data_IF_922095082847
#
_entry.id   IF_922095082847
#
_cell.length_a   1.000
_cell.length_b   1.000
_cell.length_c   1.000
_cell.angle_alpha   90.00
_cell.angle_beta   90.00
_cell.angle_gamma   90.00
#
_symmetry.space_group_name_H-M   'P 1'
#
loop_
_entity.id
_entity.type
_entity.pdbx_description
1 polymer ?
#
# COMPACT_ATOMS: atom_id res chain seq x y z
N UNK A 1 18.28 -3.30 16.76
CA UNK A 1 16.67 -3.31 16.71
C UNK A 1 16.92 -3.31 15.20
N UNK A 2 16.12 -5.07 14.63
CA UNK A 2 15.95 -4.97 12.73
C UNK A 2 14.66 -4.49 12.03
N UNK A 3 15.16 -3.37 11.57
CA UNK A 3 14.03 -2.74 10.92
C UNK A 3 13.41 -3.86 9.89
N UNK A 4 12.32 -4.28 10.51
CA UNK A 4 11.37 -5.67 9.39
C UNK A 4 11.04 -4.75 8.14
N UNK A 5 11.31 -4.79 6.82
CA UNK A 5 10.69 -4.47 5.85
C UNK A 5 9.72 -5.43 5.54
N UNK A 6 8.79 -4.64 4.95
CA UNK A 6 7.16 -4.83 4.01
C UNK A 6 7.20 -4.60 3.05
N UNK A 7 6.83 -5.59 2.06
CA UNK A 7 6.74 -5.27 0.39
C UNK A 7 5.36 -5.59 -0.02
N UNK A 8 4.75 -4.31 0.16
CA UNK A 8 3.36 -4.44 -0.73
C UNK A 8 3.21 -4.28 -1.63
N UNK A 9 3.02 -5.61 -2.64
CA UNK A 9 2.64 -5.76 -3.53
C UNK A 9 1.27 -5.33 -4.29
N UNK A 10 1.26 -4.60 -5.48
CA UNK A 10 0.14 -4.07 -6.02
C UNK A 10 0.34 -4.62 -7.61
N UNK A 11 -0.87 -4.90 -8.42
CA UNK A 11 -1.02 -5.07 -9.64
C UNK A 11 -2.46 -4.28 -9.62
N UNK A 12 -1.94 -3.39 -11.12
CA UNK A 12 -3.28 -2.65 -11.78
C UNK A 12 -3.74 -3.00 -12.94
N UNK A 13 -5.08 -3.32 -13.37
CA UNK A 13 -5.64 -3.38 -14.15
C UNK A 13 -5.42 -2.28 -15.42
N UNK A 14 -5.65 -2.66 -16.96
CA UNK A 14 -5.50 -1.54 -18.34
C UNK A 14 -5.79 -0.40 -17.65
N UNK A 15 -6.92 -0.47 -17.19
CA UNK A 15 -8.23 0.83 -17.07
C UNK A 15 -7.57 1.91 -16.05
N UNK A 16 -5.92 1.35 -15.45
CA UNK A 16 -5.57 2.00 -13.89
C UNK A 16 -6.08 1.97 -12.65
N UNK A 17 -7.05 0.69 -12.74
CA UNK A 17 -7.45 0.66 -11.13
C UNK A 17 -6.72 -0.44 -10.44
N UNK A 18 -6.60 -0.36 -9.34
CA UNK A 18 -5.92 -1.50 -8.44
C UNK A 18 -6.71 -2.46 -8.49
N UNK A 19 -6.13 -3.68 -8.62
CA UNK A 19 -6.96 -5.08 -9.12
C UNK A 19 -6.68 -5.62 -7.61
N UNK A 20 -5.53 -5.96 -7.08
CA UNK A 20 -4.74 -6.20 -5.70
C UNK A 20 -3.94 -5.78 -5.49
N UNK A 21 -3.96 -5.68 -3.95
CA UNK A 21 -3.07 -5.07 -3.17
C UNK A 21 -2.89 -5.52 -1.66
N UNK A 22 -1.39 -6.03 -1.04
CA UNK A 22 -1.03 -6.64 -0.27
C UNK A 22 -1.35 -5.85 1.36
N UNK A 23 -1.22 -6.41 2.22
CA UNK A 23 -1.64 -5.29 3.28
C UNK A 23 -2.42 -4.63 3.63
N UNK A 24 -3.47 -4.83 3.30
CA UNK A 24 -4.90 -4.07 3.31
C UNK A 24 -5.71 -4.06 4.39
N UNK A 25 -6.13 -3.48 5.05
CA UNK A 25 -6.80 -3.43 5.66
C UNK A 25 -8.18 -3.73 5.28
N UNK A 26 -9.09 -4.30 6.02
CA UNK A 26 -10.46 -5.23 5.50
C UNK A 26 -11.35 -4.32 5.25
N UNK A 27 -11.46 -3.13 5.67
CA UNK A 27 -12.17 -1.78 5.72
C UNK A 27 -12.39 -1.00 4.41
N UNK A 28 -11.21 -1.29 3.47
CA UNK A 28 -10.74 -0.44 2.76
C UNK A 28 -10.55 -1.36 1.28
N UNK A 29 -11.14 -0.48 0.17
CA UNK A 29 -10.84 -1.17 -1.19
C UNK A 29 -9.65 -1.21 -1.30
N UNK A 30 -9.50 -1.96 -2.57
CA UNK A 30 -7.64 -1.76 -2.85
C UNK A 30 -7.83 -0.43 -3.44
N UNK A 31 -8.78 0.24 -4.21
CA UNK A 31 -7.65 1.67 -4.30
C UNK A 31 -7.84 2.41 -3.53
N UNK A 32 -8.66 2.37 -2.92
CA UNK A 32 -8.68 3.75 -1.39
C UNK A 32 -7.57 3.12 -0.19
N UNK A 33 -6.66 1.97 -0.03
CA UNK A 33 -5.38 1.39 0.49
C UNK A 33 -4.53 2.03 -0.25
N UNK A 34 -4.56 1.71 -1.92
CA UNK A 34 -3.35 2.52 -2.34
C UNK A 34 -2.98 3.95 -3.14
N UNK A 35 -4.31 4.94 -2.45
CA UNK A 35 -4.26 6.14 -2.46
C UNK A 35 -3.47 6.85 -0.93
N UNK A 36 -3.76 5.87 0.27
CA UNK A 36 -3.55 5.93 1.11
C UNK A 36 -1.51 6.26 1.55
N UNK A 37 -1.22 4.55 0.76
CA UNK A 37 -0.01 4.61 0.54
C UNK A 37 0.71 5.56 0.05
N UNK A 38 0.02 5.98 -1.56
CA UNK A 38 0.55 7.10 -2.82
C UNK A 38 0.87 8.63 -1.79
N UNK A 39 -0.34 8.80 -1.00
CA UNK A 39 -0.27 9.91 -0.19
C UNK A 39 0.76 10.56 0.82
N UNK A 40 0.92 8.84 1.47
CA UNK A 40 1.95 8.78 2.94
C UNK A 40 3.14 8.55 2.15
N UNK A 41 3.03 8.11 1.11
CA UNK A 41 4.55 7.00 1.18
C UNK A 41 5.06 7.10 -0.48
N UNK A 42 4.42 7.89 -1.35
CA UNK A 42 4.57 8.10 -2.88
C UNK A 42 6.49 7.51 -2.73
N UNK A 43 7.13 8.56 -2.02
CA UNK A 43 8.90 7.84 -2.24
C UNK A 43 9.39 6.70 -1.97
N UNK A 44 8.66 5.94 -1.20
CA UNK A 44 9.10 4.11 -0.86
C UNK A 44 7.96 3.55 -2.59
N UNK A 45 7.28 4.20 -3.38
CA UNK A 45 7.18 3.02 -4.38
C UNK A 45 8.07 3.19 -5.83
N UNK A 46 7.60 1.81 -6.25
CA UNK A 46 8.85 1.17 -7.59
C UNK A 46 8.07 0.79 -8.46
N UNK A 47 7.40 1.65 -9.76
CA UNK A 47 6.86 0.62 -10.44
C UNK A 47 7.44 -0.19 -11.00
N UNK A 48 6.67 -1.37 -11.26
CA UNK A 48 7.30 -2.10 -12.00
C UNK A 48 6.54 -3.40 -13.32
N UNK A 49 7.21 -3.32 -14.40
CA UNK A 49 6.68 -3.91 -16.09
C UNK A 49 5.40 -4.67 -15.70
N UNK A 50 4.27 -3.96 -16.43
CA UNK A 50 3.10 -4.90 -16.65
C UNK A 50 1.98 -4.67 -15.70
N UNK A 51 1.78 -3.48 -15.20
CA UNK A 51 0.61 -2.88 -14.49
C UNK A 51 1.41 -3.20 -13.00
N UNK A 52 2.88 -3.94 -12.45
CA UNK A 52 2.90 -3.58 -11.14
C UNK A 52 3.31 -3.01 -10.56
N UNK A 53 3.41 -2.96 -9.18
CA UNK A 53 4.14 -1.96 -8.13
C UNK A 53 4.36 -2.46 -7.22
N UNK A 54 5.34 -1.83 -6.19
CA UNK A 54 5.83 -2.01 -4.87
C UNK A 54 6.04 -1.02 -4.17
N UNK A 55 5.31 -1.05 -2.88
CA UNK A 55 6.12 -0.16 -1.91
C UNK A 55 7.37 -0.92 -1.21
N UNK A 56 7.76 -0.20 -0.74
CA UNK A 56 8.91 -0.87 0.43
C UNK A 56 8.61 -0.21 1.88
N UNK A 57 8.10 -0.20 2.64
CA UNK A 57 7.86 0.27 4.05
C UNK A 57 8.73 -0.36 5.20
N UNK A 58 8.59 0.27 6.08
CA UNK A 58 9.14 -0.49 7.82
C UNK A 58 7.71 -1.18 8.06
N UNK A 59 7.26 -2.27 8.68
CA UNK A 59 6.36 -2.94 9.55
C UNK A 59 5.27 -1.99 9.98
N UNK A 60 6.31 -1.09 10.93
CA UNK A 60 5.89 -0.42 11.71
C UNK A 60 5.13 0.75 11.42
N UNK A 61 5.64 1.55 10.31
CA UNK A 61 4.98 2.57 9.35
C UNK A 61 3.85 1.76 9.08
N UNK A 62 3.95 0.76 8.02
CA UNK A 62 2.49 -0.16 7.55
C UNK A 62 1.34 -0.23 8.51
N UNK A 63 1.62 -0.54 10.02
CA UNK A 63 1.03 -0.96 11.11
C UNK A 63 0.33 0.59 11.88
N UNK A 64 1.13 2.10 11.70
CA UNK A 64 0.92 2.78 12.05
C UNK A 64 -0.38 3.53 10.52
N UNK A 65 -0.30 3.15 9.39
CA UNK A 65 -1.25 3.50 8.62
C UNK A 65 -2.46 2.45 8.58
N UNK A 66 -2.47 1.69 8.85
CA UNK A 66 -3.74 0.67 8.91
C UNK A 66 -4.16 1.23 10.46
N UNK A 67 -3.45 1.50 11.68
CA UNK A 67 -4.39 1.91 12.51
C UNK A 67 -4.46 3.34 12.42
N UNK A 68 -4.46 4.26 11.64
CA UNK A 68 -4.76 5.70 11.11
C UNK A 68 -6.25 6.19 10.39
N UNK A 69 -6.10 4.73 9.61
CA UNK A 69 -7.58 4.31 8.53
C UNK A 69 -8.47 3.79 9.10
N UNK A 70 -8.08 2.96 10.46
CA UNK A 70 -9.02 2.20 11.01
C UNK A 70 -10.41 3.10 12.23
N UNK A 71 -9.91 4.36 12.38
CA UNK A 71 -10.98 5.16 12.87
C UNK A 71 -12.07 5.90 11.91
N UNK A 72 -12.60 5.65 12.91
CA UNK A 72 -14.01 6.07 12.08
C UNK A 72 -13.61 7.55 12.39
N UNK A 73 -13.82 8.94 11.75
CA UNK A 73 -14.10 9.95 11.90
C UNK A 73 -15.48 10.31 12.41
#
# INVERSE_FOLDING_TARGET
MSIQEVIIHLRFAPNGKVIQISERPAKLTPNQWFEVLNVRASSAYRPLARGRGIFRLSRTTVEAFKRETARPG
#
